data_IF_333262944381
#
_entry.id   IF_333262944381
#
_cell.length_a   1.000
_cell.length_b   1.000
_cell.length_c   1.000
_cell.angle_alpha   90.00
_cell.angle_beta   90.00
_cell.angle_gamma   90.00
#
_symmetry.space_group_name_H-M   'P 1'
#
loop_
_entity.id
_entity.type
_entity.pdbx_description
1 polymer ?
#
# COMPACT_ATOMS: atom_id res chain seq x y z
N UNK A 1 -11.19 -29.72 17.16
CA UNK A 1 -9.71 -29.70 17.82
C UNK A 1 -9.43 -28.24 18.09
N UNK A 2 -8.26 -28.63 18.85
CA UNK A 2 -8.55 -27.36 20.02
C UNK A 2 -7.34 -26.29 18.90
N UNK A 3 -7.67 -25.30 18.41
CA UNK A 3 -6.27 -24.82 17.89
C UNK A 3 -5.49 -23.88 18.96
N UNK A 4 -4.32 -23.84 19.23
CA UNK A 4 -3.41 -23.20 20.42
C UNK A 4 -3.49 -21.36 20.03
N UNK A 5 -3.88 -20.89 20.63
CA UNK A 5 -3.38 -19.12 20.45
C UNK A 5 -1.59 -19.28 20.26
N UNK A 6 -1.69 -19.02 19.23
CA UNK A 6 -0.13 -18.21 19.21
C UNK A 6 0.41 -16.33 19.90
N UNK A 7 0.40 -16.54 20.98
CA UNK A 7 1.05 -15.06 21.71
C UNK A 7 1.79 -14.71 21.12
N UNK A 8 1.63 -13.41 20.14
CA UNK A 8 3.32 -13.40 19.47
C UNK A 8 3.32 -11.62 20.56
N UNK A 9 4.46 -11.48 20.98
CA UNK A 9 5.10 -11.13 21.62
C UNK A 9 5.48 -9.53 21.07
N UNK A 10 4.60 -8.48 20.90
CA UNK A 10 4.89 -7.34 20.70
C UNK A 10 6.43 -6.52 21.53
N UNK A 11 7.09 -6.92 20.61
CA UNK A 11 8.93 -6.45 21.26
C UNK A 11 8.42 -4.32 20.92
N UNK A 12 8.01 -3.59 22.29
CA UNK A 12 7.81 -2.20 21.97
C UNK A 12 9.29 -1.28 21.54
N UNK A 13 9.63 -1.17 20.73
CA UNK A 13 10.78 -0.18 20.83
C UNK A 13 10.13 1.47 20.81
N UNK A 14 10.60 1.78 22.21
CA UNK A 14 10.29 3.26 22.44
C UNK A 14 11.56 3.96 21.84
N UNK A 15 11.01 4.71 20.89
CA UNK A 15 11.40 5.92 20.89
C UNK A 15 11.03 7.48 21.50
N UNK A 16 12.09 8.02 21.92
CA UNK A 16 11.82 9.00 22.74
C UNK A 16 11.95 10.25 21.21
N UNK A 17 11.19 11.31 21.16
CA UNK A 17 11.41 12.76 20.22
C UNK A 17 10.95 13.76 20.93
N UNK A 18 11.83 14.05 21.92
CA UNK A 18 11.60 15.64 22.26
C UNK A 18 11.45 16.76 20.88
N UNK A 19 10.07 17.52 21.09
CA UNK A 19 11.00 18.46 19.94
C UNK A 19 9.04 19.52 20.04
N UNK A 20 9.51 21.09 20.75
CA UNK A 20 8.18 21.41 20.50
C UNK A 20 7.87 22.66 19.37
N UNK A 21 6.35 22.31 19.56
CA UNK A 21 5.25 23.71 19.78
C UNK A 21 5.97 24.44 17.96
N UNK A 22 4.79 24.63 17.39
CA UNK A 22 4.51 26.14 17.28
C UNK A 22 2.96 26.21 16.11
N UNK A 23 1.97 26.43 16.57
CA UNK A 23 1.16 26.41 15.53
C UNK A 23 0.59 27.08 14.17
N UNK A 24 -0.23 26.40 13.52
CA UNK A 24 -0.90 27.05 12.81
C UNK A 24 -2.70 26.90 12.47
N UNK A 25 -3.44 27.35 13.20
CA UNK A 25 -5.24 26.57 12.56
C UNK A 25 -5.36 27.12 10.87
N UNK A 26 -5.72 26.03 10.22
CA UNK A 26 -6.59 26.10 9.30
C UNK A 26 -8.08 25.31 9.68
N UNK A 27 -8.94 26.40 9.84
CA UNK A 27 -10.69 25.90 9.40
C UNK A 27 -10.50 25.24 7.89
N UNK A 28 -11.18 24.09 8.15
CA UNK A 28 -12.36 23.11 6.98
C UNK A 28 -13.32 23.20 7.67
N UNK A 29 -14.46 23.44 7.28
CA UNK A 29 -15.70 23.37 7.61
C UNK A 29 -16.32 22.05 6.46
N UNK A 30 -16.39 20.83 6.90
CA UNK A 30 -17.24 19.95 6.21
C UNK A 30 -18.45 19.62 6.89
N UNK A 31 -19.40 20.24 6.35
CA UNK A 31 -20.90 19.91 7.03
C UNK A 31 -21.23 18.35 6.13
N UNK A 32 -21.76 17.54 7.29
CA UNK A 32 -21.69 16.13 6.45
C UNK A 32 -23.33 16.22 6.59
N UNK A 33 -24.35 16.60 5.81
CA UNK A 33 -25.84 16.51 5.37
C UNK A 33 -26.26 14.67 5.32
N UNK A 34 -26.75 14.10 6.29
CA UNK A 34 -27.37 12.75 6.22
C UNK A 34 -28.68 13.26 6.17
N UNK A 35 -28.95 12.49 4.99
CA UNK A 35 -30.38 12.55 4.16
C UNK A 35 -31.43 11.69 5.01
N UNK A 36 -31.74 11.37 6.19
CA UNK A 36 -32.96 10.62 6.26
C UNK A 36 -34.33 10.62 5.30
N UNK A 37 -34.36 8.91 4.82
CA UNK A 37 -35.41 8.44 4.04
C UNK A 37 -36.57 8.18 4.49
N UNK A 38 -37.43 9.16 4.55
CA UNK A 38 -38.57 8.64 5.28
C UNK A 38 -39.55 7.50 4.38
N UNK A 39 -39.70 6.53 4.98
CA UNK A 39 -41.30 5.08 4.72
C UNK A 39 -42.22 5.48 5.27
N UNK A 40 -43.10 6.11 4.81
CA UNK A 40 -44.91 6.21 5.03
C UNK A 40 -45.50 5.08 5.20
N UNK A 41 -45.73 4.41 6.46
CA UNK A 41 -47.03 3.28 6.44
C UNK A 41 -47.95 3.84 7.27
N UNK A 42 -49.06 4.07 6.47
CA UNK A 42 -50.76 4.78 6.86
C UNK A 42 -51.19 3.59 7.55
N UNK A 43 -51.81 3.54 9.30
CA UNK A 43 -53.03 2.86 8.76
C UNK A 43 -53.84 3.11 10.44
N UNK A 44 -54.38 3.42 10.76
CA UNK A 44 -55.81 3.39 12.02
C UNK A 44 -56.27 3.97 12.93
N UNK A 45 -56.34 5.08 13.07
CA UNK A 45 -57.21 6.07 13.83
C UNK A 45 -58.31 5.47 14.75
N UNK A 46 -58.00 5.23 16.22
CA UNK A 46 -58.70 5.28 17.13
C UNK A 46 -57.94 5.69 18.66
N UNK A 47 -59.06 6.73 19.24
CA UNK A 47 -59.06 6.83 20.53
C UNK A 47 -57.93 7.15 21.68
N UNK A 48 -57.06 8.30 21.99
CA UNK A 48 -57.02 8.74 23.02
C UNK A 48 -56.22 9.78 22.81
N UNK A 49 -57.06 11.17 22.91
CA UNK A 49 -56.50 12.36 22.56
C UNK A 49 -56.01 13.37 24.11
N UNK A 50 -55.99 12.53 24.33
CA UNK A 50 -55.25 13.08 26.50
C UNK A 50 -53.80 12.81 26.80
N UNK A 51 -53.65 11.62 25.63
CA UNK A 51 -51.78 10.92 26.01
C UNK A 51 -51.02 11.59 25.26
N UNK A 52 -51.64 12.01 24.38
CA UNK A 52 -50.66 12.29 23.00
C UNK A 52 -49.63 13.33 23.29
N UNK A 53 -49.78 14.49 24.13
CA UNK A 53 -48.96 15.35 24.28
C UNK A 53 -48.10 15.57 25.69
N UNK A 54 -48.74 14.46 26.20
CA UNK A 54 -47.63 14.03 27.03
C UNK A 54 -46.63 12.93 26.55
N UNK A 55 -46.98 12.02 25.25
CA UNK A 55 -46.16 10.95 25.35
C UNK A 55 -45.11 11.36 24.28
N UNK A 56 -45.44 12.91 23.49
CA UNK A 56 -43.74 13.18 22.73
C UNK A 56 -42.54 13.64 23.69
N UNK A 57 -43.09 14.24 24.83
CA UNK A 57 -42.43 14.52 25.49
C UNK A 57 -41.45 13.25 26.26
N UNK A 58 -41.89 12.10 26.21
CA UNK A 58 -41.69 11.14 26.26
C UNK A 58 -40.64 9.97 25.95
N UNK A 59 -40.50 10.78 24.56
CA UNK A 59 -39.51 9.87 22.90
C UNK A 59 -38.36 10.85 23.04
N UNK A 60 -37.80 9.92 22.16
CA UNK A 60 -36.40 10.31 21.69
C UNK A 60 -37.11 11.26 20.53
N UNK A 61 -36.69 12.51 20.43
CA UNK A 61 -36.53 13.18 18.65
C UNK A 61 -36.79 12.45 17.56
N UNK A 62 -37.78 12.63 17.17
CA UNK A 62 -37.96 12.05 15.63
C UNK A 62 -38.58 10.73 15.53
N UNK A 63 -38.94 9.88 16.97
CA UNK A 63 -39.49 8.55 17.30
C UNK A 63 -40.32 8.16 18.01
N UNK A 64 -41.15 7.03 17.79
CA UNK A 64 -42.71 6.84 19.15
C UNK A 64 -41.92 6.96 19.93
N UNK A 65 -43.01 6.97 20.87
CA UNK A 65 -42.50 6.45 22.46
C UNK A 65 -42.38 5.00 22.68
N UNK A 66 -41.34 4.63 23.32
CA UNK A 66 -41.27 3.31 23.71
C UNK A 66 -39.88 2.82 22.06
N UNK A 67 -39.67 3.96 21.35
CA UNK A 67 -38.93 3.26 20.23
C UNK A 67 -37.14 3.50 20.38
N UNK A 68 -36.20 2.74 20.21
CA UNK A 68 -34.98 2.71 20.76
C UNK A 68 -34.30 3.20 19.09
N UNK A 69 -33.30 4.28 18.84
CA UNK A 69 -32.62 4.93 17.55
C UNK A 69 -31.89 3.34 17.49
N UNK A 70 -31.67 2.91 16.33
CA UNK A 70 -30.36 2.16 15.98
C UNK A 70 -29.23 2.45 16.22
N UNK A 71 -28.61 2.01 16.50
CA UNK A 71 -26.98 1.73 16.43
C UNK A 71 -26.57 2.66 15.11
N UNK A 72 -25.78 3.41 15.08
CA UNK A 72 -25.17 4.02 13.77
C UNK A 72 -23.83 3.28 12.97
N UNK A 73 -24.52 2.72 11.54
CA UNK A 73 -22.95 1.42 10.97
C UNK A 73 -21.60 2.77 11.31
N UNK A 74 -20.51 1.68 11.33
CA UNK A 74 -19.15 2.39 11.79
C UNK A 74 -18.96 2.07 10.35
N UNK A 75 -18.07 2.88 9.65
CA UNK A 75 -17.56 3.53 8.28
C UNK A 75 -16.01 4.08 8.77
N UNK A 76 -15.08 2.74 8.56
CA UNK A 76 -13.66 3.17 8.19
C UNK A 76 -13.28 3.81 6.99
N UNK A 77 -12.12 4.91 7.15
CA UNK A 77 -11.55 5.59 5.86
C UNK A 77 -10.97 4.45 5.16
N UNK A 78 -10.94 4.79 3.94
CA UNK A 78 -10.15 4.17 3.08
C UNK A 78 -8.89 3.89 3.07
N UNK A 79 -7.86 2.89 3.14
CA UNK A 79 -6.17 3.15 3.24
C UNK A 79 -6.17 3.42 1.63
N UNK A 80 -5.22 4.54 1.08
CA UNK A 80 -4.38 4.17 -0.24
C UNK A 80 -3.48 4.29 -0.13
N UNK A 81 -2.16 3.29 -0.63
CA UNK A 81 -0.73 4.47 -1.20
C UNK A 81 -1.06 5.03 -1.87
N UNK A 82 -1.00 5.88 -2.80
CA UNK A 82 -0.48 6.88 -3.56
C UNK A 82 0.32 5.84 -4.07
N UNK A 83 -0.52 5.43 -5.70
CA UNK A 83 0.17 4.53 -6.66
C UNK A 83 1.55 5.45 -7.25
N UNK A 84 2.74 4.45 -6.90
CA UNK A 84 3.96 4.82 -7.61
C UNK A 84 3.69 4.79 -9.15
N UNK A 85 3.92 6.26 -10.03
CA UNK A 85 3.87 5.60 -11.59
C UNK A 85 5.40 5.33 -12.05
N UNK A 86 5.78 3.85 -11.67
CA UNK A 86 6.83 2.88 -12.28
C UNK A 86 6.49 2.58 -13.88
N UNK A 87 7.62 3.00 -14.44
CA UNK A 87 6.96 2.37 -16.36
C UNK A 87 6.85 1.09 -16.42
N UNK A 88 6.02 0.27 -16.89
CA UNK A 88 6.14 -0.99 -17.25
C UNK A 88 7.00 -1.97 -18.50
N UNK A 89 7.66 -2.56 -18.05
CA UNK A 89 8.61 -3.48 -19.12
C UNK A 89 8.12 -4.45 -19.11
N UNK A 90 7.84 -4.92 -20.74
CA UNK A 90 7.12 -5.90 -21.25
C UNK A 90 8.52 -7.16 -21.05
N UNK A 91 8.05 -8.29 -20.39
CA UNK A 91 8.96 -9.26 -20.14
C UNK A 91 9.27 -10.14 -21.41
N UNK A 92 8.19 -9.93 -22.23
CA UNK A 92 8.89 -10.42 -23.37
C UNK A 92 10.28 -10.12 -23.88
N UNK A 93 10.51 -8.92 -24.38
CA UNK A 93 11.46 -8.06 -24.41
C UNK A 93 12.52 -8.39 -24.04
N UNK A 94 12.53 -8.68 -22.55
CA UNK A 94 13.93 -8.98 -22.18
C UNK A 94 14.17 -10.88 -22.00
N UNK A 95 13.20 -11.32 -22.03
CA UNK A 95 13.65 -12.66 -22.50
C UNK A 95 14.00 -12.92 -23.88
N UNK A 96 13.50 -12.12 -25.24
CA UNK A 96 14.24 -12.01 -26.02
C UNK A 96 15.70 -12.18 -26.45
N UNK A 97 15.76 -11.11 -25.63
CA UNK A 97 17.23 -10.26 -25.10
C UNK A 97 18.20 -11.27 -24.83
N UNK A 98 17.67 -12.01 -23.56
CA UNK A 98 18.74 -12.76 -22.65
C UNK A 98 18.63 -14.34 -23.52
N UNK A 99 18.65 -14.18 -24.33
CA UNK A 99 18.70 -15.61 -25.48
C UNK A 99 20.02 -15.39 -26.16
N UNK A 100 20.71 -13.92 -26.61
CA UNK A 100 21.88 -13.83 -27.37
C UNK A 100 23.07 -14.73 -26.23
N UNK A 101 24.08 -15.44 -27.06
CA UNK A 101 25.39 -15.31 -25.87
C UNK A 101 25.72 -14.55 -26.39
N UNK A 102 26.99 -14.46 -25.14
CA UNK A 102 27.60 -13.19 -24.20
C UNK A 102 27.51 -11.92 -24.11
N UNK A 103 25.54 -11.94 -24.18
CA UNK A 103 25.14 -10.80 -23.15
C UNK A 103 24.91 -11.15 -21.87
N UNK A 104 24.94 -9.85 -21.14
CA UNK A 104 23.91 -10.61 -19.88
C UNK A 104 22.97 -9.31 -19.95
N UNK A 105 21.22 -9.45 -19.89
CA UNK A 105 20.45 -8.79 -19.52
C UNK A 105 19.82 -8.24 -17.75
N UNK A 106 19.64 -6.98 -17.67
CA UNK A 106 19.51 -6.81 -16.29
C UNK A 106 18.20 -5.72 -16.36
N UNK A 107 17.25 -5.73 -15.56
CA UNK A 107 16.11 -5.10 -15.29
C UNK A 107 17.08 -3.60 -14.53
N UNK A 108 17.33 -2.39 -14.49
CA UNK A 108 17.63 -1.33 -14.01
C UNK A 108 16.66 -0.47 -14.06
N UNK A 109 17.03 0.47 -13.10
CA UNK A 109 16.35 1.89 -12.81
C UNK A 109 17.35 2.83 -13.18
N UNK A 110 17.36 3.71 -14.02
CA UNK A 110 17.34 4.48 -14.31
C UNK A 110 17.12 6.27 -14.00
N UNK A 111 17.99 6.53 -13.08
CA UNK A 111 17.15 7.69 -12.39
C UNK A 111 18.68 9.34 -13.01
N UNK A 112 17.98 10.30 -13.24
CA UNK A 112 19.16 11.24 -13.86
C UNK A 112 20.05 10.82 -14.80
N UNK A 113 20.16 10.27 -15.80
CA UNK A 113 20.53 9.58 -16.50
C UNK A 113 21.51 8.78 -15.87
N UNK A 114 21.98 8.07 -14.73
CA UNK A 114 22.47 7.52 -13.95
C UNK A 114 21.91 5.80 -13.62
N UNK A 115 22.39 4.88 -13.97
CA UNK A 115 21.98 3.66 -13.55
C UNK A 115 22.43 3.47 -12.09
N UNK A 116 21.58 3.23 -11.41
CA UNK A 116 21.47 3.17 -9.80
C UNK A 116 22.19 2.33 -9.51
N UNK A 117 23.95 2.38 -9.10
CA UNK A 117 24.44 0.93 -9.09
C UNK A 117 25.19 1.71 -7.69
N UNK A 118 25.54 0.34 -6.60
CA UNK A 118 25.78 0.97 -5.56
C UNK A 118 25.31 0.39 -3.82
N UNK A 119 24.24 0.28 -3.31
CA UNK A 119 23.80 -0.02 -2.17
C UNK A 119 21.67 -0.15 -2.98
N UNK A 120 21.71 -0.05 -3.91
CA UNK A 120 21.21 -0.77 -5.12
C UNK A 120 20.73 -2.26 -5.76
N UNK A 121 20.25 -3.33 -4.64
CA UNK A 121 20.02 -4.42 -4.98
C UNK A 121 18.52 -4.42 -5.76
N UNK A 122 18.20 -5.20 -7.00
CA UNK A 122 17.42 -5.08 -7.62
C UNK A 122 17.71 -7.05 -8.31
N UNK A 123 16.71 -7.95 -7.75
CA UNK A 123 16.36 -8.61 -8.57
C UNK A 123 15.28 -9.02 -9.13
N UNK A 124 14.66 -9.15 -10.00
CA UNK A 124 13.40 -9.10 -10.91
C UNK A 124 12.98 -10.45 -11.62
N UNK A 125 11.57 -11.47 -11.07
CA UNK A 125 11.28 -12.46 -11.78
C UNK A 125 10.09 -11.93 -12.67
N UNK A 126 10.22 -13.20 -13.09
CA UNK A 126 9.20 -12.95 -14.89
C UNK A 126 7.45 -12.70 -14.79
N UNK A 127 6.78 -12.00 -13.32
CA UNK A 127 5.51 -11.76 -12.84
C UNK A 127 5.82 -10.77 -12.13
N UNK A 128 6.98 -9.89 -11.94
CA UNK A 128 7.11 -8.91 -11.07
C UNK A 128 7.27 -9.23 -9.82
N UNK A 129 7.73 -10.45 -9.38
CA UNK A 129 8.29 -10.63 -8.45
C UNK A 129 9.68 -10.35 -7.80
N UNK A 130 10.01 -10.22 -6.95
CA UNK A 130 11.43 -9.86 -6.39
C UNK A 130 11.85 -8.96 -5.50
N UNK A 131 12.70 -8.43 -5.19
CA UNK A 131 13.83 -7.31 -4.61
C UNK A 131 14.38 -6.32 -4.61
N UNK A 132 14.34 -5.18 -4.42
CA UNK A 132 14.63 -3.66 -4.68
C UNK A 132 15.14 -3.25 -3.12
N UNK A 133 16.10 -2.53 -3.03
CA UNK A 133 16.49 -2.45 -2.15
C UNK A 133 17.29 -0.57 -2.40
N UNK A 134 16.91 0.09 -1.93
CA UNK A 134 17.67 2.25 -2.51
C UNK A 134 17.35 2.76 -1.26
N UNK A 135 18.68 2.94 -0.36
CA UNK A 135 18.43 3.39 0.91
C UNK A 135 17.18 3.27 1.85
N UNK A 136 16.59 4.08 1.77
CA UNK A 136 15.07 4.31 2.29
C UNK A 136 13.91 3.49 1.36
N UNK A 137 14.18 2.99 0.64
CA UNK A 137 13.21 2.06 -0.08
C UNK A 137 13.93 0.60 0.12
N UNK A 138 13.06 -0.57 1.02
CA UNK A 138 12.51 -1.77 0.51
C UNK A 138 11.92 -2.16 0.15
N UNK A 139 11.59 -3.06 -1.18
CA UNK A 139 10.42 -3.74 -1.57
C UNK A 139 10.83 -5.31 -2.00
N UNK A 140 10.16 -6.51 -1.25
CA UNK A 140 10.25 -8.13 -1.65
C UNK A 140 9.00 -8.17 -1.89
N UNK A 141 8.82 -8.74 -3.19
CA UNK A 141 7.45 -8.53 -3.50
C UNK A 141 7.18 -10.11 -4.30
N UNK A 142 6.39 -10.71 -4.12
CA UNK A 142 6.23 -12.15 -4.69
C UNK A 142 5.80 -11.51 -6.58
N UNK A 143 4.84 -10.51 -6.63
CA UNK A 143 4.57 -9.92 -8.10
C UNK A 143 2.96 -10.13 -8.27
N UNK A 144 2.00 -10.51 -7.32
CA UNK A 144 0.62 -10.84 -7.07
C UNK A 144 -0.30 -9.80 -5.56
N UNK A 145 1.19 -9.26 -5.45
CA UNK A 145 0.60 -8.13 -4.28
C UNK A 145 0.90 -8.54 -2.56
N UNK A 146 1.48 -9.76 -2.54
CA UNK A 146 2.00 -10.32 -1.48
C UNK A 146 3.92 -9.90 -0.75
N UNK A 147 4.19 -9.71 0.12
CA UNK A 147 5.61 -9.34 0.10
C UNK A 147 5.68 -8.02 0.98
N UNK A 148 6.85 -7.78 1.47
CA UNK A 148 7.15 -6.61 2.26
C UNK A 148 7.55 -4.84 1.64
N UNK A 149 6.69 -4.18 2.29
CA UNK A 149 7.17 -2.38 1.78
C UNK A 149 7.79 -2.28 2.73
N UNK A 150 8.91 -1.54 2.73
CA UNK A 150 9.46 -0.48 3.52
C UNK A 150 9.86 0.89 3.06
N UNK A 151 8.91 1.80 3.16
CA UNK A 151 9.38 3.10 2.61
C UNK A 151 9.67 4.28 3.93
N UNK A 152 11.08 4.40 4.48
CA UNK A 152 11.69 5.41 5.65
C UNK A 152 11.42 6.92 5.29
N UNK A 153 11.44 7.62 4.17
CA UNK A 153 11.57 8.33 4.05
C UNK A 153 9.57 8.71 4.18
N UNK A 154 8.60 7.65 3.79
CA UNK A 154 7.05 8.38 4.05
C UNK A 154 6.61 7.89 5.06
N UNK A 155 7.53 6.71 6.07
CA UNK A 155 7.22 5.93 7.19
C UNK A 155 6.39 5.23 6.74
N UNK A 156 6.27 4.64 5.69
CA UNK A 156 5.06 3.27 5.51
C UNK A 156 5.79 2.11 5.61
N UNK A 157 5.40 1.28 6.27
CA UNK A 157 5.59 0.00 5.71
C UNK A 157 4.82 -1.18 5.91
N UNK A 158 4.87 -1.79 4.99
CA UNK A 158 3.58 -3.30 4.83
C UNK A 158 4.31 -4.26 4.64
N UNK A 159 3.51 -5.42 5.20
CA UNK A 159 4.01 -7.00 4.99
C UNK A 159 2.81 -7.15 5.00
N UNK A 160 2.19 -7.84 3.82
CA UNK A 160 0.87 -8.63 3.21
C UNK A 160 1.19 -10.16 2.78
N UNK A 161 0.49 -11.18 3.41
CA UNK A 161 0.49 -12.59 2.79
C UNK A 161 -0.40 -12.68 1.53
N UNK A 162 -0.35 -13.76 0.58
CA UNK A 162 -1.58 -13.93 0.08
C UNK A 162 -2.81 -13.32 -0.32
N UNK A 163 -3.35 -13.85 0.30
CA UNK A 163 -4.40 -14.15 1.18
C UNK A 163 -5.08 -12.62 2.08
N UNK A 164 -4.12 -11.61 1.27
CA UNK A 164 -4.27 -10.12 2.00
C UNK A 164 -4.40 -9.77 3.59
N UNK A 165 -3.91 -10.78 4.19
CA UNK A 165 -3.36 -10.85 5.71
C UNK A 165 -2.19 -10.00 5.81
N UNK A 166 -2.20 -9.25 7.10
CA UNK A 166 -0.95 -9.07 7.41
C UNK A 166 -0.79 -7.72 8.08
N UNK A 167 -0.30 -6.58 7.54
CA UNK A 167 0.19 -5.41 8.56
C UNK A 167 0.34 -4.04 7.95
N UNK A 168 -0.30 -3.31 7.98
CA UNK A 168 0.42 -2.08 7.49
C UNK A 168 0.51 -0.89 8.66
N UNK A 169 1.65 0.16 8.69
CA UNK A 169 1.69 1.21 9.03
C UNK A 169 1.91 2.38 8.61
N UNK A 170 1.55 3.29 8.98
CA UNK A 170 2.04 5.04 8.44
C UNK A 170 2.49 5.64 9.69
N UNK A 171 3.85 5.32 10.16
CA UNK A 171 4.21 6.42 11.16
C UNK A 171 4.21 7.84 11.20
N UNK A 172 3.79 8.08 10.18
CA UNK A 172 3.98 9.84 10.30
C UNK A 172 2.36 10.52 9.88
N UNK A 173 1.24 9.72 9.55
CA UNK A 173 -0.12 9.59 9.73
C UNK A 173 -0.49 9.11 11.24
N UNK A 174 -0.20 8.07 11.67
CA UNK A 174 -0.24 7.75 12.93
C UNK A 174 -1.80 6.54 12.81
N UNK A 175 -1.19 6.07 11.10
CA UNK A 175 -2.11 4.55 10.99
C UNK A 175 -1.50 3.51 11.00
N UNK A 176 -2.54 2.10 11.95
CA UNK A 176 -1.89 0.97 11.53
C UNK A 176 -3.09 -0.21 11.25
N UNK A 177 -2.90 -0.86 10.95
CA UNK A 177 -3.93 -1.89 10.54
C UNK A 177 -2.75 -3.18 10.45
N UNK A 178 -3.60 -4.26 11.68
CA UNK A 178 -3.15 -5.66 11.59
C UNK A 178 -4.46 -6.68 11.15
N UNK A 179 -4.77 -7.17 10.14
CA UNK A 179 -5.71 -8.17 9.42
C UNK A 179 -5.42 -9.62 9.35
N UNK A 180 -6.02 -10.51 10.00
CA UNK A 180 -5.71 -11.81 9.21
C UNK A 180 -6.56 -12.12 7.96
N UNK A 181 -6.70 -13.12 7.89
CA UNK A 181 -7.23 -14.39 6.36
C UNK A 181 -8.91 -13.79 6.88
N UNK A 182 -9.82 -13.59 8.17
CA UNK A 182 -11.56 -13.50 8.35
C UNK A 182 -11.73 -12.27 8.62
N UNK A 183 -9.95 -11.46 8.41
CA UNK A 183 -10.96 -9.70 8.51
C UNK A 183 -11.39 -9.44 9.87
N UNK A 184 -10.08 -10.20 11.04
CA UNK A 184 -10.13 -9.80 12.57
C UNK A 184 -8.73 -9.07 12.37
N UNK A 185 -8.77 -8.32 13.37
CA UNK A 185 -7.62 -7.49 13.93
C UNK A 185 -7.72 -6.47 14.57
N UNK A 186 -7.17 -4.93 14.31
CA UNK A 186 -7.21 -4.09 14.94
C UNK A 186 -6.70 -2.79 13.66
N UNK A 187 -7.49 -1.79 13.96
CA UNK A 187 -7.26 -0.57 13.07
C UNK A 187 -7.43 0.68 14.35
N UNK A 188 -5.79 1.58 13.47
CA UNK A 188 -6.05 2.89 14.02
C UNK A 188 -5.90 3.73 13.41
N UNK A 189 -6.36 5.05 13.47
CA UNK A 189 -6.13 6.01 12.70
C UNK A 189 -6.07 7.63 13.73
N UNK A 190 -5.02 8.33 13.82
CA UNK A 190 -4.96 9.25 14.74
C UNK A 190 -5.13 10.38 13.92
N UNK A 191 -5.53 10.50 12.73
CA UNK A 191 -6.20 11.35 12.24
C UNK A 191 -7.58 11.83 12.57
N UNK A 192 -8.34 10.58 12.42
CA UNK A 192 -9.68 10.76 13.18
C UNK A 192 -10.16 10.19 14.34
N UNK A 193 -8.89 9.85 15.42
CA UNK A 193 -9.06 9.52 16.52
C UNK A 193 -9.67 8.41 16.65
N UNK A 194 -9.58 7.39 15.65
CA UNK A 194 -10.45 5.70 15.40
C UNK A 194 -9.46 4.80 15.67
N UNK A 195 -9.86 3.82 16.76
CA UNK A 195 -9.61 2.77 16.82
C UNK A 195 -11.01 1.61 17.39
N UNK A 196 -10.18 0.40 16.35
CA UNK A 196 -11.21 -0.94 16.12
C UNK A 196 -10.25 -1.91 16.41
N UNK A 197 -10.92 -2.78 17.18
CA UNK A 197 -10.24 -3.97 17.41
C UNK A 197 -11.97 -5.12 17.21
N UNK A 198 -11.64 -6.05 16.49
CA UNK A 198 -12.43 -6.89 15.87
C UNK A 198 -12.01 -8.34 15.77
N UNK A 199 -13.44 -8.89 15.81
CA UNK A 199 -12.45 -10.43 15.75
C UNK A 199 -13.24 -11.13 14.54
N UNK A 200 -13.18 -12.14 13.82
CA UNK A 200 -14.03 -12.73 13.28
C UNK A 200 -15.48 -13.22 13.27
N UNK A 201 -16.56 -12.87 14.36
CA UNK A 201 -17.76 -12.85 14.48
C UNK A 201 -18.12 -11.37 14.78
N UNK A 202 -17.08 -10.30 14.43
CA UNK A 202 -17.66 -8.76 14.62
C UNK A 202 -17.87 -8.24 15.73
N UNK A 203 -17.31 -9.14 16.63
CA UNK A 203 -17.29 -8.87 18.07
C UNK A 203 -16.34 -7.82 18.81
N UNK A 204 -15.85 -6.90 19.30
CA UNK A 204 -14.98 -5.83 19.48
C UNK A 204 -15.32 -4.87 20.35
N UNK A 205 -14.33 -4.13 19.95
CA UNK A 205 -14.41 -2.53 20.43
C UNK A 205 -13.65 -1.52 19.42
N UNK A 206 -14.98 -0.23 19.30
CA UNK A 206 -14.72 1.04 18.49
C UNK A 206 -15.04 2.10 19.45
N UNK A 207 -13.52 2.98 18.99
CA UNK A 207 -13.99 4.03 19.83
C UNK A 207 -13.69 5.30 18.72
N UNK A 208 -13.80 6.07 19.25
CA UNK A 208 -13.42 7.62 18.16
C UNK A 208 -13.68 8.58 19.07
N UNK A 209 -12.26 8.95 19.59
CA UNK A 209 -11.58 9.92 20.38
C UNK A 209 -12.57 11.51 20.17
N UNK A 210 -12.50 11.86 19.22
CA UNK A 210 -12.69 13.12 18.60
C UNK A 210 -13.78 13.44 18.71
N UNK A 211 -15.24 12.87 19.30
CA UNK A 211 -16.61 12.62 19.02
C UNK A 211 -17.02 11.96 19.65
N UNK A 212 -15.94 11.11 21.42
CA UNK A 212 -16.42 10.46 22.32
C UNK A 212 -17.24 9.45 22.41
N UNK A 213 -17.21 8.80 21.00
CA UNK A 213 -18.27 7.40 20.91
C UNK A 213 -17.16 6.00 21.13
N UNK A 214 -18.33 5.03 22.03
CA UNK A 214 -17.98 4.25 21.76
C UNK A 214 -18.56 2.89 21.62
N UNK A 215 -17.92 1.86 20.95
CA UNK A 215 -19.18 0.66 20.76
C UNK A 215 -18.44 -0.49 20.97
N UNK A 216 -19.29 -1.43 21.91
CA UNK A 216 -18.48 -2.96 21.87
C UNK A 216 -19.83 -3.71 21.57
N UNK A 217 -19.25 -4.87 20.97
CA UNK A 217 -20.25 -5.79 20.43
C UNK A 217 -19.49 -6.96 21.03
N UNK A 218 -20.56 -7.76 21.32
CA UNK A 218 -20.25 -9.25 22.06
C UNK A 218 -21.54 -10.47 21.59
N UNK A 219 -21.15 -11.60 21.42
CA UNK A 219 -22.38 -12.78 21.41
C UNK A 219 -23.53 -12.20 21.72
N UNK A 220 -23.85 -11.66 22.65
CA UNK A 220 -25.27 -11.36 23.20
C UNK A 220 -25.97 -9.62 22.78
N UNK A 221 -24.76 -8.87 23.01
CA UNK A 221 -25.16 -7.52 23.27
C UNK A 221 -24.18 -6.70 22.14
N UNK A 222 -25.27 -5.57 21.53
CA UNK A 222 -24.09 -4.34 21.00
C UNK A 222 -24.57 -3.04 21.89
N UNK A 223 -23.34 -2.09 22.28
CA UNK A 223 -23.62 -1.29 23.32
C UNK A 223 -23.08 -0.27 22.67
N UNK A 224 -23.58 1.28 22.16
CA UNK A 224 -23.28 2.08 21.79
C UNK A 224 -22.92 3.30 23.10
N UNK A 225 -22.00 4.73 23.37
CA UNK A 225 -21.69 5.37 23.70
C UNK A 225 -21.74 6.50 23.02
N UNK A 226 -22.18 7.89 22.73
CA UNK A 226 -21.68 8.70 22.52
C UNK A 226 -22.00 10.31 23.48
N UNK A 227 -20.89 10.79 23.81
CA UNK A 227 -21.45 11.92 25.34
C UNK A 227 -22.27 11.29 26.02
N UNK A 228 -23.47 11.62 26.46
CA UNK A 228 -24.55 11.45 27.30
C UNK A 228 -25.39 10.62 27.10
N UNK A 229 -25.09 10.27 25.79
CA UNK A 229 -26.42 9.05 25.04
C UNK A 229 -25.69 7.44 25.10
N UNK A 230 -26.30 6.81 25.38
CA UNK A 230 -26.21 5.08 25.44
C UNK A 230 -27.23 4.97 25.11
N UNK A 231 -27.22 3.58 24.47
CA UNK A 231 -28.37 2.37 23.49
C UNK A 231 -27.42 1.21 23.94
N UNK A 232 -28.17 0.42 24.03
CA UNK A 232 -28.31 -1.40 23.88
C UNK A 232 -28.97 -1.84 23.67
N UNK A 233 -28.58 -3.11 22.46
CA UNK A 233 -29.21 -3.67 21.95
C UNK A 233 -28.35 -5.10 22.09
N UNK A 234 -30.18 -6.05 22.09
CA UNK A 234 -29.32 -7.54 22.60
C UNK A 234 -29.70 -8.69 21.47
N UNK A 235 -29.15 -9.39 21.53
CA UNK A 235 -29.57 -10.84 20.47
C UNK A 235 -30.95 -10.95 20.77
N UNK A 236 -31.74 -11.19 22.05
CA UNK A 236 -33.16 -11.53 22.38
C UNK A 236 -33.92 -10.54 21.28
N UNK A 237 -33.72 -9.19 21.07
CA UNK A 237 -34.68 -8.04 20.58
C UNK A 237 -34.84 -7.00 21.61
N UNK A 238 -34.49 -7.50 23.00
CA UNK A 238 -34.54 -6.58 24.24
C UNK A 238 -33.67 -5.41 23.61
N UNK A 239 -33.68 -4.62 24.71
CA UNK A 239 -32.71 -3.19 24.49
C UNK A 239 -33.06 -2.07 25.28
N UNK A 240 -32.04 -0.96 25.93
CA UNK A 240 -32.05 -0.28 26.57
C UNK A 240 -31.68 1.79 25.45
N UNK A 241 -32.39 2.70 25.72
CA UNK A 241 -31.99 3.54 25.57
C UNK A 241 -31.30 4.81 26.72
N UNK A 242 -30.94 5.60 27.23
CA UNK A 242 -30.60 6.47 28.04
C UNK A 242 -29.64 7.52 27.22
N UNK A 243 -30.51 8.67 27.93
CA UNK A 243 -30.01 10.25 27.74
C UNK A 243 -29.92 10.92 29.08
N UNK A 244 -28.37 11.14 29.58
CA UNK A 244 -27.91 11.88 30.37
C UNK A 244 -28.73 13.14 31.23
N UNK A 245 -28.60 13.70 29.58
CA UNK A 245 -29.01 15.40 29.96
C UNK A 245 -30.83 15.67 29.81
N UNK A 246 -31.13 15.20 29.08
CA UNK A 246 -33.30 14.77 29.00
C UNK A 246 -33.70 13.97 30.25
N UNK A 247 -32.82 13.16 30.58
CA UNK A 247 -33.18 12.03 31.65
C UNK A 247 -34.06 11.19 31.25
N UNK A 248 -34.10 11.02 29.70
CA UNK A 248 -35.02 10.01 29.43
C UNK A 248 -34.25 8.38 29.19
N UNK A 249 -35.04 7.33 29.26
CA UNK A 249 -34.66 6.49 29.84
C UNK A 249 -35.81 5.34 28.98
N UNK A 250 -35.39 4.47 27.96
CA UNK A 250 -36.24 3.56 27.17
C UNK A 250 -35.77 2.16 27.82
N UNK A 251 -36.80 0.78 27.91
CA UNK A 251 -36.11 -0.15 28.26
C UNK A 251 -37.06 -1.02 27.54
N UNK A 252 -36.99 -1.74 26.20
CA UNK A 252 -37.60 -2.48 25.30
C UNK A 252 -37.49 -4.18 25.82
N UNK A 253 -37.97 -5.12 26.45
CA UNK A 253 -38.32 -6.08 26.80
C UNK A 253 -38.17 -7.31 25.47
N UNK A 254 -37.75 -6.62 24.65
CA UNK A 254 -37.76 -8.16 23.50
C UNK A 254 -39.47 -8.94 22.99
N UNK A 255 -40.10 -8.38 24.05
CA UNK A 255 -41.67 -9.21 23.80
C UNK A 255 -42.82 -7.92 23.42
N UNK A 256 -42.74 -6.75 22.77
CA UNK A 256 -43.84 -6.08 22.43
C UNK A 256 -44.08 -5.09 23.44
N UNK A 257 -43.47 -4.61 24.57
CA UNK A 257 -43.28 -3.70 25.24
C UNK A 257 -42.35 -2.65 25.29
N UNK A 258 -42.23 -1.72 26.18
CA UNK A 258 -40.92 -0.57 26.52
C UNK A 258 -41.67 -0.10 27.79
N UNK A 259 -40.67 0.10 28.98
CA UNK A 259 -41.28 1.13 29.50
C UNK A 259 -40.48 2.41 29.32
N UNK A 260 -40.81 3.28 29.51
CA UNK A 260 -40.26 4.67 28.80
C UNK A 260 -40.54 5.31 30.69
N UNK A 261 -39.13 6.00 30.80
CA UNK A 261 -39.06 6.91 32.39
C UNK A 261 -38.11 8.49 31.75
N UNK A 262 -39.08 9.11 32.21
CA UNK A 262 -38.81 10.57 32.49
C UNK A 262 -38.44 11.46 33.68
N UNK A 263 -37.62 11.81 34.32
CA UNK A 263 -37.87 12.37 36.01
C UNK A 263 -38.31 11.19 36.85
N UNK A 264 -39.69 11.97 37.45
CA UNK A 264 -40.61 10.51 38.21
C UNK A 264 -41.70 10.39 37.09
N UNK A 265 -41.78 10.75 35.79
CA UNK A 265 -42.60 10.05 34.95
C UNK A 265 -42.49 8.90 34.61
N UNK A 266 -43.30 7.73 34.11
CA UNK A 266 -43.13 6.71 33.81
C UNK A 266 -44.47 6.04 33.09
N UNK A 267 -44.07 5.45 32.05
CA UNK A 267 -45.19 4.88 31.28
C UNK A 267 -44.65 3.73 30.67
N UNK A 268 -45.39 2.73 30.55
CA UNK A 268 -45.46 1.04 29.49
C UNK A 268 -46.33 1.52 28.14
N UNK A 269 -45.46 1.20 27.16
CA UNK A 269 -45.93 1.40 25.25
C UNK A 269 -46.19 0.30 25.02
N UNK A 270 -46.44 -0.05 23.60
CA UNK A 270 -46.23 -0.79 23.21
C UNK A 270 -45.12 -0.96 22.24
N UNK A 271 -43.93 -1.41 22.35
CA UNK A 271 -42.58 -1.26 21.31
C UNK A 271 -42.46 -2.50 20.55
N UNK A 272 -42.40 -2.81 19.26
CA UNK A 272 -41.95 -3.90 18.58
C UNK A 272 -40.33 -4.54 18.86
N UNK A 273 -39.95 -5.73 18.81
CA UNK A 273 -38.41 -6.12 19.43
C UNK A 273 -37.34 -5.39 19.13
N UNK A 274 -36.18 -5.21 18.98
CA UNK A 274 -35.29 -4.29 18.21
C UNK A 274 -34.97 -5.54 16.89
N UNK A 275 -34.43 -5.01 15.92
CA UNK A 275 -33.88 -6.28 15.12
C UNK A 275 -32.88 -6.97 15.31
N UNK A 276 -32.54 -7.54 14.31
CA UNK A 276 -31.13 -8.38 14.33
C UNK A 276 -29.84 -7.54 15.24
N UNK A 277 -29.38 -8.04 15.88
CA UNK A 277 -27.86 -7.36 16.41
C UNK A 277 -27.18 -7.03 15.41
N UNK A 278 -26.67 -5.66 14.95
CA UNK A 278 -25.09 -5.29 14.62
C UNK A 278 -24.39 -5.94 14.78
N UNK A 279 -23.15 -5.76 13.71
CA UNK A 279 -22.04 -6.54 14.43
C UNK A 279 -20.93 -5.51 13.89
N UNK A 280 -19.92 -4.79 14.39
CA UNK A 280 -18.70 -4.41 13.97
C UNK A 280 -18.07 -4.57 12.69
N UNK A 281 -17.95 -3.58 12.25
CA UNK A 281 -17.15 -4.28 10.58
C UNK A 281 -15.86 -5.02 10.51
N UNK A 282 -15.53 -6.02 9.63
CA UNK A 282 -14.44 -6.72 9.26
C UNK A 282 -13.42 -5.24 8.66
N UNK A 283 -12.15 -6.12 9.29
CA UNK A 283 -11.29 -4.96 8.70
C UNK A 283 -10.64 -5.63 7.42
N UNK A 284 -10.87 -4.42 6.72
CA UNK A 284 -10.18 -4.82 4.63
C UNK A 284 -8.69 -5.42 4.47
N UNK A 285 -8.28 -6.02 3.44
CA UNK A 285 -7.02 -6.51 3.46
C UNK A 285 -5.98 -5.76 3.28
N UNK A 286 -5.21 -5.66 3.72
CA UNK A 286 -3.81 -4.91 3.89
C UNK A 286 -3.59 -4.48 2.40
N UNK A 287 -3.28 -3.09 2.02
CA UNK A 287 -3.04 -2.34 0.99
C UNK A 287 -1.69 -3.47 0.11
N UNK A 288 -2.02 -4.05 -1.34
CA UNK A 288 -0.67 -5.17 -1.83
C UNK A 288 0.18 -4.19 -1.96
N UNK A 289 1.27 -4.86 -1.89
CA UNK A 289 2.71 -4.50 -2.10
C UNK A 289 2.93 -4.65 -3.69
N UNK A 290 3.24 -2.90 -3.90
CA UNK A 290 3.45 -2.59 -5.68
C UNK A 290 4.99 -4.41 -6.08
N UNK A 291 4.06 -4.12 -7.68
CA UNK A 291 4.90 -5.30 -8.04
C UNK A 291 6.22 -4.66 -8.41
N UNK A 292 7.53 -5.01 -8.45
CA UNK A 292 8.42 -4.24 -9.04
C UNK A 292 9.06 -4.13 -10.70
N UNK A 293 8.95 -2.75 -11.01
CA UNK A 293 9.00 -2.14 -12.41
C UNK A 293 10.60 -1.91 -12.59
N UNK A 294 11.30 -2.38 -13.99
CA UNK A 294 12.29 -1.65 -14.07
C UNK A 294 11.72 -0.49 -15.17
N UNK A 295 12.93 1.03 -15.03
CA UNK A 295 12.17 1.40 -15.90
C UNK A 295 13.79 1.82 -17.22
N UNK A 296 14.30 0.34 -16.90
CA UNK A 296 15.63 0.76 -18.42
C UNK A 296 15.48 -0.80 -18.25
N UNK A 297 16.46 -1.52 -19.53
CA UNK A 297 16.91 -2.70 -19.65
C UNK A 297 18.84 -2.19 -19.59
N UNK A 298 19.63 -2.57 -18.73
CA UNK A 298 21.12 -3.12 -19.05
C UNK A 298 21.29 -3.94 -19.98
N UNK A 299 21.96 -4.19 -20.95
CA UNK A 299 22.57 -5.33 -21.79
C UNK A 299 23.90 -4.67 -21.21
N UNK A 300 25.02 -5.83 -20.81
CA UNK A 300 26.06 -5.84 -20.36
C UNK A 300 26.93 -6.81 -21.53
N UNK A 301 27.58 -6.42 -22.25
CA UNK A 301 28.70 -7.13 -23.22
C UNK A 301 30.16 -6.91 -22.33
N UNK A 302 30.73 -7.99 -22.51
CA UNK A 302 32.74 -7.84 -21.53
C UNK A 302 33.15 -7.48 -23.15
N UNK A 303 34.00 -6.71 -23.00
CA UNK A 303 34.96 -5.90 -23.41
C UNK A 303 35.81 -7.06 -24.15
N UNK A 304 36.50 -7.86 -23.40
CA UNK A 304 37.34 -8.92 -23.99
C UNK A 304 36.51 -9.86 -25.01
N UNK A 305 35.29 -10.11 -24.99
CA UNK A 305 34.28 -10.68 -25.92
C UNK A 305 34.81 -10.18 -27.25
N UNK A 306 34.51 -8.25 -27.36
CA UNK A 306 34.14 -7.33 -28.16
C UNK A 306 35.61 -6.96 -28.74
N UNK A 307 36.53 -6.89 -27.98
CA UNK A 307 37.74 -6.55 -28.73
C UNK A 307 39.22 -7.33 -28.43
N UNK A 308 40.38 -6.91 -28.72
CA UNK A 308 41.53 -6.67 -28.29
C UNK A 308 42.28 -6.08 -27.35
N UNK A 309 43.10 -6.55 -26.28
CA UNK A 309 43.95 -5.36 -25.41
C UNK A 309 44.35 -4.58 -26.02
N UNK A 310 44.14 -3.20 -25.24
CA UNK A 310 44.03 -1.97 -25.82
C UNK A 310 43.38 -1.96 -27.47
N UNK A 311 42.80 -1.85 -28.04
CA UNK A 311 41.72 -2.10 -29.42
C UNK A 311 40.23 -1.67 -28.97
N UNK A 312 40.02 -1.00 -30.09
CA UNK A 312 38.49 -0.71 -30.22
C UNK A 312 38.07 -1.32 -31.58
N UNK A 313 38.37 -1.75 -32.28
CA UNK A 313 37.90 -2.60 -33.62
C UNK A 313 37.39 -4.13 -33.33
N UNK A 314 35.73 -4.13 -33.79
CA UNK A 314 35.21 -5.43 -33.27
C UNK A 314 36.17 -6.69 -33.63
N UNK A 315 36.20 -7.68 -32.58
CA UNK A 315 36.65 -8.84 -33.08
C UNK A 315 35.67 -9.46 -34.26
N UNK A 316 36.21 -10.70 -35.17
CA UNK A 316 35.53 -11.27 -36.00
C UNK A 316 34.05 -11.82 -35.23
N UNK A 317 34.34 -12.35 -34.16
CA UNK A 317 33.79 -13.41 -33.47
C UNK A 317 32.31 -12.34 -32.44
N UNK A 318 32.88 -11.11 -32.31
CA UNK A 318 31.96 -10.27 -31.85
C UNK A 318 30.80 -10.37 -32.68
N UNK A 319 30.83 -9.86 -33.61
CA UNK A 319 29.99 -9.75 -34.79
C UNK A 319 28.84 -10.35 -35.12
N UNK A 320 29.07 -11.92 -34.54
CA UNK A 320 27.74 -12.72 -34.37
C UNK A 320 26.91 -12.52 -33.85
N UNK A 321 27.52 -11.82 -32.77
CA UNK A 321 26.79 -11.53 -30.62
C UNK A 321 25.67 -10.41 -31.37
N UNK A 322 26.81 -9.30 -31.94
CA UNK A 322 26.20 -8.08 -32.40
C UNK A 322 24.72 -8.22 -33.74
N UNK A 323 24.79 -8.54 -34.58
CA UNK A 323 24.70 -9.14 -35.78
C UNK A 323 22.87 -9.50 -34.57
N UNK A 324 22.83 -10.85 -33.77
CA UNK A 324 21.78 -11.37 -33.34
C UNK A 324 21.12 -9.80 -31.89
N UNK A 325 21.85 -9.45 -31.60
CA UNK A 325 21.79 -7.91 -30.82
C UNK A 325 20.91 -7.01 -31.90
N UNK A 326 21.46 -6.95 -33.15
CA UNK A 326 20.84 -5.64 -33.71
C UNK A 326 19.51 -6.02 -34.80
N UNK A 327 19.11 -7.73 -34.69
CA UNK A 327 18.33 -8.07 -35.15
C UNK A 327 16.82 -7.99 -34.08
N UNK A 328 17.64 -8.37 -33.26
CA UNK A 328 16.67 -8.39 -31.32
C UNK A 328 15.96 -7.02 -30.96
N UNK A 329 16.98 -5.75 -31.37
CA UNK A 329 16.40 -4.55 -31.27
C UNK A 329 15.72 -3.99 -31.70
N UNK A 330 15.69 -4.65 -33.40
CA UNK A 330 14.67 -3.83 -33.78
C UNK A 330 13.63 -4.76 -34.26
N UNK A 331 13.62 -5.45 -34.07
CA UNK A 331 12.08 -6.48 -33.79
C UNK A 331 11.60 -6.29 -32.65
N UNK A 332 12.03 -5.82 -31.66
CA UNK A 332 11.62 -5.23 -30.55
C UNK A 332 11.09 -4.00 -30.70
N UNK A 333 11.51 -2.94 -31.75
CA UNK A 333 10.70 -2.09 -32.11
C UNK A 333 11.46 -0.98 -31.41
N UNK A 334 12.88 -0.79 -30.57
CA UNK A 334 13.52 0.06 -29.94
C UNK A 334 14.11 1.08 -30.45
N UNK A 335 13.30 2.72 -30.24
CA UNK A 335 13.84 3.68 -31.04
C UNK A 335 14.37 4.74 -30.31
N UNK A 336 15.11 3.91 -29.42
CA UNK A 336 16.12 5.00 -28.57
C UNK A 336 17.22 4.38 -27.34
N UNK A 337 18.65 4.46 -27.73
CA UNK A 337 19.15 3.84 -26.22
C UNK A 337 20.70 4.48 -26.45
N UNK A 338 21.15 4.40 -25.30
CA UNK A 338 22.66 4.95 -25.03
C UNK A 338 23.20 3.51 -25.03
N UNK A 339 25.04 3.49 -25.18
CA UNK A 339 26.40 2.79 -24.94
C UNK A 339 26.87 3.82 -24.42
N UNK A 340 27.26 2.98 -23.41
CA UNK A 340 28.62 3.40 -22.25
C UNK A 340 29.81 2.33 -22.41
N UNK A 341 30.76 2.86 -22.64
CA UNK A 341 31.98 2.33 -22.51
C UNK A 341 33.08 2.27 -21.10
N UNK A 342 33.39 1.18 -20.85
CA UNK A 342 34.29 1.30 -19.50
C UNK A 342 35.63 0.25 -19.54
N UNK A 343 36.72 0.86 -18.47
CA UNK A 343 37.98 -0.22 -18.45
C UNK A 343 37.85 -0.22 -17.12
N UNK A 344 38.92 -0.97 -16.98
CA UNK A 344 39.33 -1.16 -15.39
C UNK A 344 40.63 -0.10 -15.57
N UNK A 345 41.75 -0.17 -14.08
CA UNK A 345 42.05 0.83 -13.34
C UNK A 345 43.75 0.82 -14.18
N UNK A 346 44.50 -0.39 -15.36
CA UNK A 346 45.77 -0.35 -15.83
C UNK A 346 46.16 0.68 -16.64
N UNK A 347 45.03 1.82 -16.96
CA UNK A 347 46.22 2.92 -17.42
C UNK A 347 45.50 4.17 -17.39
N UNK A 348 46.73 5.46 -17.40
CA UNK A 348 46.00 6.59 -17.07
C UNK A 348 44.78 6.77 -17.79
N UNK A 349 43.96 7.89 -16.54
CA UNK A 349 42.99 8.33 -16.78
C UNK A 349 42.03 8.68 -18.48
N UNK A 350 42.98 9.95 -18.68
CA UNK A 350 42.55 10.19 -20.05
C UNK A 350 42.79 8.79 -20.88
N UNK A 351 43.47 8.35 -21.42
CA UNK A 351 43.61 6.96 -22.12
C UNK A 351 42.42 6.44 -22.10
N UNK A 352 42.25 5.32 -20.65
CA UNK A 352 40.79 5.25 -20.30
C UNK A 352 39.72 5.51 -20.54
N UNK A 353 39.72 7.27 -20.45
CA UNK A 353 38.66 7.71 -21.35
C UNK A 353 38.36 7.45 -23.24
N UNK A 354 39.07 7.91 -23.29
CA UNK A 354 39.34 7.99 -24.78
C UNK A 354 39.52 6.55 -25.38
N UNK A 355 39.78 5.46 -24.56
CA UNK A 355 39.83 3.86 -25.54
C UNK A 355 38.27 3.47 -25.08
N UNK A 356 37.51 4.04 -24.01
CA UNK A 356 35.91 3.62 -23.84
C UNK A 356 35.01 4.61 -24.93
N UNK A 357 35.19 5.70 -24.86
CA UNK A 357 34.56 6.48 -26.09
C UNK A 357 34.53 5.62 -27.46
N UNK A 358 35.95 5.23 -27.91
CA UNK A 358 36.03 4.97 -28.99
C UNK A 358 35.34 3.40 -29.18
N UNK A 359 35.50 2.64 -27.91
CA UNK A 359 34.30 1.69 -27.83
C UNK A 359 33.01 1.32 -27.83
N UNK A 360 32.51 2.43 -26.87
CA UNK A 360 30.79 2.63 -27.63
C UNK A 360 30.71 3.29 -29.00
N UNK A 361 31.24 4.02 -29.67
CA UNK A 361 31.44 4.38 -30.39
C UNK A 361 31.55 3.45 -31.84
N UNK A 362 32.12 2.07 -31.24
CA UNK A 362 32.66 1.26 -32.78
C UNK A 362 31.39 0.34 -32.52
N UNK A 363 30.70 0.04 -31.18
CA UNK A 363 30.05 -0.34 -31.05
C UNK A 363 28.57 0.12 -31.90
N UNK A 364 27.85 1.34 -31.52
CA UNK A 364 27.52 2.10 -32.20
C UNK A 364 27.60 1.89 -33.93
N UNK A 365 28.59 2.29 -34.45
CA UNK A 365 28.65 2.09 -35.83
C UNK A 365 28.82 1.16 -36.57
N UNK A 366 28.56 -0.18 -36.03
CA UNK A 366 28.42 -1.86 -36.08
C UNK A 366 26.82 -1.99 -36.34
N UNK A 367 26.41 -1.66 -34.76
CA UNK A 367 24.90 -1.89 -35.24
C UNK A 367 23.66 -0.74 -35.85
N UNK A 368 24.73 0.37 -36.52
CA UNK A 368 23.93 1.22 -37.63
C UNK A 368 24.35 0.41 -38.57
N UNK A 369 25.23 0.02 -39.19
CA UNK A 369 25.43 -0.71 -40.27
C UNK A 369 25.13 -2.19 -40.25
N UNK A 370 24.51 -3.23 -39.46
CA UNK A 370 23.35 -4.05 -39.07
C UNK A 370 22.00 -3.39 -39.36
N UNK A 371 21.25 -2.00 -39.58
CA UNK A 371 19.82 -1.85 -39.88
C UNK A 371 19.54 -0.77 -38.78
N UNK A 372 20.38 -1.14 -37.14
CA UNK A 372 19.20 -0.32 -36.48
C UNK A 372 19.66 0.80 -36.54
N UNK A 373 18.31 1.58 -36.50
CA UNK A 373 17.10 2.49 -36.85
C UNK A 373 17.26 3.87 -35.77
N UNK A 374 17.13 3.04 -34.86
CA UNK A 374 17.06 3.36 -33.42
C UNK A 374 18.23 4.94 -33.17
N UNK A 375 17.86 6.02 -32.53
CA UNK A 375 18.82 7.24 -31.64
C UNK A 375 19.57 6.14 -30.70
N UNK A 376 20.89 6.63 -31.38
CA UNK A 376 22.11 6.01 -29.97
C UNK A 376 22.77 6.87 -29.53
N UNK A 377 22.73 7.42 -28.31
CA UNK A 377 24.33 8.26 -27.98
C UNK A 377 24.67 7.03 -27.25
N UNK A 378 26.26 7.86 -27.06
CA UNK A 378 27.58 7.22 -27.04
C UNK A 378 28.29 7.74 -25.72
N UNK A 379 28.63 7.53 -24.52
CA UNK A 379 29.15 8.21 -23.20
C UNK A 379 30.69 6.74 -23.01
N UNK A 380 31.98 7.33 -22.97
CA UNK A 380 32.91 6.89 -22.70
C UNK A 380 32.91 7.27 -20.89
N UNK A 381 33.23 6.76 -20.06
CA UNK A 381 33.71 6.79 -18.64
C UNK A 381 34.72 6.26 -18.01
N UNK A 382 35.82 5.64 -19.07
CA UNK A 382 36.79 5.07 -18.46
C UNK A 382 37.09 4.02 -17.20
N UNK A 383 37.55 4.72 -16.29
CA UNK A 383 37.61 3.64 -15.02
C UNK A 383 36.82 4.63 -14.03
N UNK A 384 35.83 5.18 -14.10
CA UNK A 384 35.60 5.78 -12.86
C UNK A 384 34.37 5.44 -12.64
N UNK A 385 33.40 4.07 -13.48
CA UNK A 385 32.86 3.26 -12.70
C UNK A 385 32.69 2.47 -12.54
N UNK A 386 33.61 1.50 -11.98
CA UNK A 386 33.45 0.28 -12.02
C UNK A 386 32.71 -0.25 -10.94
N UNK A 387 32.44 -1.77 -11.75
CA UNK A 387 31.19 -2.64 -11.01
C UNK A 387 31.79 -3.64 -10.22
N UNK A 388 33.22 -4.01 -9.88
CA UNK A 388 33.76 -4.49 -9.43
C UNK A 388 35.03 -4.10 -9.01
N UNK A 389 35.87 -4.55 -7.90
CA UNK A 389 37.23 -3.90 -7.33
C UNK A 389 38.29 -4.28 -8.63
N UNK A 390 38.53 -3.22 -8.86
CA UNK A 390 40.33 -2.80 -9.46
C UNK A 390 41.36 -3.59 -9.03
N UNK A 391 41.35 -4.70 -7.71
CA UNK A 391 42.66 -5.22 -7.31
C UNK A 391 42.56 -6.48 -7.78
N UNK A 392 41.90 -7.31 -8.20
CA UNK A 392 41.74 -8.58 -9.03
C UNK A 392 41.67 -8.90 -10.66
N UNK A 393 42.15 -9.43 -10.81
CA UNK A 393 41.90 -9.73 -12.33
C UNK A 393 40.99 -9.74 -12.76
N UNK A 394 39.81 -10.60 -12.17
CA UNK A 394 38.33 -11.11 -12.22
C UNK A 394 37.34 -9.75 -12.10
N UNK A 395 37.77 -8.93 -10.99
CA UNK A 395 36.88 -7.50 -11.20
C UNK A 395 37.62 -6.63 -12.36
N UNK A 396 39.01 -6.94 -12.62
CA UNK A 396 38.76 -5.89 -13.57
C UNK A 396 38.35 -6.32 -15.16
N UNK A 397 38.46 -7.38 -15.52
CA UNK A 397 37.16 -8.12 -16.01
C UNK A 397 36.28 -7.51 -16.61
N UNK A 398 35.68 -7.41 -15.25
CA UNK A 398 33.98 -7.36 -14.97
C UNK A 398 33.85 -5.80 -15.53
N UNK A 399 34.89 -5.10 -14.87
CA UNK A 399 34.88 -3.47 -15.08
C UNK A 399 35.25 -3.43 -16.92
N UNK A 400 36.11 -4.16 -17.37
CA UNK A 400 36.30 -3.83 -18.51
C UNK A 400 34.86 -4.38 -19.64
N UNK A 401 33.98 -3.35 -19.39
CA UNK A 401 32.34 -3.86 -20.77
C UNK A 401 31.99 -2.62 -21.22
N UNK A 402 31.02 -2.69 -22.21
CA UNK A 402 30.29 -1.75 -22.92
C UNK A 402 28.87 -2.40 -22.12
N UNK A 403 27.91 -1.27 -22.40
CA UNK A 403 27.07 -0.97 -21.47
C UNK A 403 25.72 -0.68 -22.62
N UNK A 404 24.45 -1.49 -22.75
CA UNK A 404 23.78 -0.74 -23.43
C UNK A 404 22.56 -0.70 -22.53
N UNK A 405 22.20 0.50 -22.37
CA UNK A 405 20.85 0.84 -21.76
C UNK A 405 19.55 1.78 -22.10
N UNK A 406 18.59 0.63 -22.61
CA UNK A 406 17.15 0.78 -23.03
C UNK A 406 16.26 1.32 -22.23
N UNK A 407 15.67 2.40 -22.49
CA UNK A 407 14.93 3.29 -21.67
C UNK A 407 13.62 2.70 -21.87
N UNK A 408 12.85 2.04 -21.13
CA UNK A 408 10.99 1.56 -21.13
C UNK A 408 10.29 2.16 -21.07
N UNK A 409 9.94 2.99 -22.20
CA UNK A 409 8.78 4.20 -22.43
C UNK A 409 7.41 3.00 -22.28
#
# INVERSE_FOLDING_TARGET
>A
MKKTMLCATVLALSVAATGCASGKKAESTAAAQTEAASTTAAGKTAETTATAAAASDMAVPGYAPGQIPEIPAIVLPELGISENPAAKITLDKTKALSSVPGITVTPVRVENNQIQRGSTVMQLGSNGEGQYKDGNLTVQTDGNGAGQYVDAERGITIQRDDDGSGQYLDSKLGISLLVDDDGAGSYKDDRYGISLMVDDDGEGLYTNTQNGVTVTADDDAMSYRAGKVRITQKKDGSGSYSDAESGLKIENDGKGKATVTKGTQKATVDAAPLGTLPRLPRLGAVPAVPSLEANSLLITLDSGVLFDVDKYDLRPEAQETLNQLAKLLTEAGITAFEIDGHTDSNADDAYNQTLSENRANAVKEYLKAQGVTAEITTQGYGESRPVATNETAEGRQQNRRVEIIIPTV
#
